data_IF_336921404432
#
_entry.id   IF_336921404432
#
_cell.length_a   1.000
_cell.length_b   1.000
_cell.length_c   1.000
_cell.angle_alpha   90.00
_cell.angle_beta   90.00
_cell.angle_gamma   90.00
#
_symmetry.space_group_name_H-M   'P 1'
#
loop_
_entity.id
_entity.type
_entity.pdbx_description
1 polymer ?
#
# COMPACT_ATOMS: atom_id res chain seq x y z
N UNK A 1 -11.24 28.02 -38.03
CA UNK A 1 -10.69 27.68 -36.91
C UNK A 1 -10.52 26.06 -37.20
N UNK A 2 -9.75 25.07 -37.88
CA UNK A 2 -10.60 23.77 -37.75
C UNK A 2 -10.10 22.92 -36.74
N UNK A 3 -10.83 22.58 -35.71
CA UNK A 3 -10.11 21.55 -34.85
C UNK A 3 -9.53 20.35 -35.44
N UNK A 4 -8.76 19.57 -35.35
CA UNK A 4 -7.72 18.39 -35.79
C UNK A 4 -8.62 17.46 -34.56
N UNK A 5 -9.17 16.35 -34.78
CA UNK A 5 -9.55 15.02 -33.76
C UNK A 5 -8.09 14.47 -33.99
N UNK A 6 -7.33 14.26 -32.88
CA UNK A 6 -6.40 13.02 -32.89
C UNK A 6 -7.21 11.96 -32.29
N UNK A 7 -7.06 10.85 -32.84
CA UNK A 7 -7.55 9.39 -33.09
C UNK A 7 -6.51 8.96 -32.46
N UNK A 8 -6.67 9.01 -31.04
CA UNK A 8 -5.53 8.12 -30.14
C UNK A 8 -6.10 6.45 -30.53
N UNK A 9 -5.47 5.44 -30.56
CA UNK A 9 -5.22 3.82 -30.85
C UNK A 9 -4.87 3.39 -30.05
N UNK A 10 -6.43 3.10 -28.95
CA UNK A 10 -5.71 2.14 -27.57
C UNK A 10 -5.55 0.71 -28.21
N UNK A 11 -4.29 0.05 -28.39
CA UNK A 11 -4.47 -1.18 -28.32
C UNK A 11 -4.18 -2.16 -27.05
N UNK A 12 -5.75 -2.52 -27.09
CA UNK A 12 -5.94 -3.66 -25.97
C UNK A 12 -4.45 -4.86 -25.93
N UNK A 13 -3.83 -5.26 -25.28
CA UNK A 13 -3.10 -6.26 -24.66
C UNK A 13 -3.81 -7.51 -24.11
N UNK A 14 -4.57 -8.35 -25.15
CA UNK A 14 -4.53 -9.48 -24.87
C UNK A 14 -3.54 -10.38 -24.62
N UNK A 15 -3.59 -10.80 -23.21
CA UNK A 15 -2.46 -12.49 -22.74
C UNK A 15 -3.48 -13.06 -23.01
N UNK A 16 -3.28 -13.98 -24.55
CA UNK A 16 -3.77 -15.86 -24.07
C UNK A 16 -2.69 -16.52 -23.92
N UNK A 17 -3.38 -17.16 -22.38
CA UNK A 17 -2.53 -17.95 -21.91
C UNK A 17 -2.83 -19.61 -22.90
N UNK A 18 -2.03 -20.18 -23.59
CA UNK A 18 -2.11 -21.06 -23.93
C UNK A 18 -1.73 -22.22 -23.46
N UNK A 19 -2.27 -23.05 -22.74
CA UNK A 19 -2.61 -24.24 -22.03
C UNK A 19 -1.93 -25.20 -23.70
N UNK A 20 -0.90 -25.52 -23.58
CA UNK A 20 -0.54 -26.85 -24.33
C UNK A 20 -0.66 -28.03 -23.53
N UNK A 21 -1.77 -28.95 -24.58
CA UNK A 21 -1.35 -30.37 -23.93
C UNK A 21 -1.32 -31.54 -24.64
N UNK A 22 -0.37 -31.54 -24.09
CA UNK A 22 0.58 -32.70 -25.18
C UNK A 22 -0.38 -34.41 -25.04
N UNK A 23 -1.12 -34.41 -25.74
CA UNK A 23 -1.50 -35.85 -25.80
C UNK A 23 -1.12 -36.77 -26.66
N UNK A 24 -0.57 -38.29 -26.23
CA UNK A 24 -0.18 -39.45 -26.87
C UNK A 24 0.25 -40.44 -25.75
N UNK A 25 -0.58 -41.61 -25.72
CA UNK A 25 -0.66 -41.98 -26.96
C UNK A 25 -0.73 -43.93 -26.11
N UNK A 26 -1.93 -44.70 -25.69
CA UNK A 26 -1.94 -45.81 -26.05
C UNK A 26 -1.02 -47.22 -25.51
N UNK A 27 -1.91 -47.60 -24.85
CA UNK A 27 -2.33 -49.05 -24.60
C UNK A 27 -1.57 -49.78 -23.85
N UNK A 28 -2.45 -50.58 -23.29
CA UNK A 28 -2.26 -52.12 -22.48
C UNK A 28 -2.76 -52.36 -21.09
N UNK A 29 -3.90 -53.04 -21.09
CA UNK A 29 -4.67 -54.32 -20.35
C UNK A 29 -4.52 -54.60 -19.48
N UNK A 30 -5.06 -54.78 -18.19
CA UNK A 30 -4.98 -56.09 -17.14
C UNK A 30 -5.14 -55.83 -15.57
N UNK A 31 -6.52 -55.77 -15.20
CA UNK A 31 -7.49 -56.60 -14.66
C UNK A 31 -7.06 -56.68 -13.32
N UNK A 32 -7.81 -56.28 -12.37
CA UNK A 32 -8.22 -57.18 -10.81
C UNK A 32 -7.92 -56.70 -9.96
N UNK A 33 -8.77 -55.77 -9.03
CA UNK A 33 -9.54 -56.40 -7.78
C UNK A 33 -8.82 -56.07 -6.46
N UNK A 34 -9.32 -55.90 -5.78
CA UNK A 34 -10.09 -56.35 -4.06
C UNK A 34 -9.20 -55.57 -3.04
N UNK A 35 -9.87 -55.17 -2.56
CA UNK A 35 -10.09 -55.56 -0.78
C UNK A 35 -9.29 -54.76 0.26
N UNK A 36 -9.88 -54.20 0.83
CA UNK A 36 -9.58 -54.12 2.79
C UNK A 36 -9.04 -53.78 3.73
N UNK A 37 -9.97 -53.01 4.22
CA UNK A 37 -9.73 -52.98 5.76
C UNK A 37 -8.83 -52.68 6.30
N UNK A 38 -9.04 -51.87 7.37
CA UNK A 38 -9.21 -51.46 8.74
C UNK A 38 -7.97 -51.92 9.69
N UNK A 39 -8.41 -50.78 10.89
CA UNK A 39 -8.67 -51.06 12.58
C UNK A 39 -7.19 -50.59 12.73
N UNK A 40 -7.66 -49.50 13.64
CA UNK A 40 -7.75 -49.43 15.02
C UNK A 40 -6.38 -48.90 15.40
N UNK A 41 -6.57 -47.91 16.46
CA UNK A 41 -6.46 -47.65 17.96
C UNK A 41 -5.41 -48.05 18.72
N UNK A 42 -5.27 -47.65 19.59
CA UNK A 42 -5.14 -47.51 21.05
C UNK A 42 -4.17 -46.39 21.71
N UNK A 43 -4.41 -45.25 22.58
CA UNK A 43 -4.81 -45.24 23.93
C UNK A 43 -3.11 -45.49 24.86
N UNK A 44 -3.55 -44.13 25.58
CA UNK A 44 -3.26 -44.25 27.28
C UNK A 44 -2.11 -43.89 27.06
N UNK A 45 -1.62 -42.74 28.37
CA UNK A 45 -2.23 -42.51 29.51
C UNK A 45 -0.69 -41.34 30.14
N UNK A 46 -1.28 -40.48 30.55
CA UNK A 46 -1.14 -40.17 32.28
C UNK A 46 0.08 -40.11 32.90
N UNK A 47 0.71 -39.21 33.79
CA UNK A 47 1.07 -38.82 34.59
C UNK A 47 1.55 -37.40 34.62
N UNK A 48 0.89 -36.47 35.44
CA UNK A 48 0.63 -35.70 36.71
C UNK A 48 2.17 -35.70 37.71
N UNK A 49 2.04 -34.65 37.98
CA UNK A 49 2.59 -33.91 39.30
C UNK A 49 3.71 -33.79 39.58
N UNK A 50 4.22 -32.35 40.09
CA UNK A 50 3.75 -31.79 41.42
C UNK A 50 4.71 -30.36 41.41
N UNK A 51 3.62 -29.12 41.71
CA UNK A 51 4.81 -28.00 42.63
C UNK A 51 4.99 -28.23 43.51
N UNK A 52 5.74 -27.38 44.41
CA UNK A 52 5.77 -26.31 45.28
C UNK A 52 6.52 -25.16 45.12
N UNK A 53 6.03 -24.02 45.36
CA UNK A 53 6.10 -23.08 46.49
C UNK A 53 7.24 -22.67 47.11
N UNK A 54 7.49 -21.68 47.21
CA UNK A 54 7.85 -20.34 48.08
C UNK A 54 9.17 -20.60 48.54
N UNK A 55 9.85 -19.11 48.93
CA UNK A 55 10.32 -18.82 50.11
C UNK A 55 10.86 -16.64 49.55
N UNK A 56 9.89 -16.38 50.71
CA UNK A 56 10.29 -14.97 50.61
C UNK A 56 11.58 -14.38 51.42
N UNK A 57 12.45 -13.32 51.10
CA UNK A 57 12.74 -12.67 51.90
C UNK A 57 13.45 -11.26 51.21
N UNK A 58 13.02 -10.03 51.38
CA UNK A 58 13.22 -9.22 52.43
C UNK A 58 14.75 -8.18 52.14
N UNK A 59 13.90 -6.58 51.70
CA UNK A 59 14.81 -5.63 52.16
C UNK A 59 15.83 -5.75 52.16
N UNK A 60 16.39 -4.30 51.57
CA UNK A 60 17.40 -2.85 52.00
C UNK A 60 17.33 -1.94 51.45
N UNK A 61 16.98 -0.69 52.14
CA UNK A 61 16.33 0.37 52.48
C UNK A 61 17.92 1.21 51.97
N UNK A 62 18.25 1.95 50.78
CA UNK A 62 19.31 2.77 51.10
C UNK A 62 18.80 4.23 50.30
N UNK A 63 18.45 5.31 51.28
CA UNK A 63 18.46 7.03 50.70
C UNK A 63 19.25 7.46 49.88
N UNK A 64 18.86 8.21 48.59
CA UNK A 64 19.19 9.74 48.79
C UNK A 64 20.65 10.58 48.06
N UNK A 65 20.51 10.62 47.29
CA UNK A 65 21.02 12.20 46.50
C UNK A 65 20.75 12.82 45.78
N UNK A 66 19.74 13.68 45.68
CA UNK A 66 19.47 14.38 44.88
C UNK A 66 20.72 15.54 44.41
N UNK A 67 20.96 15.48 43.11
CA UNK A 67 21.96 16.52 42.84
C UNK A 67 21.08 16.93 41.42
N UNK A 68 20.57 18.07 41.69
CA UNK A 68 19.66 18.91 40.76
C UNK A 68 21.01 19.20 39.47
N UNK A 69 20.85 18.57 38.17
CA UNK A 69 21.24 19.17 36.91
C UNK A 69 20.68 19.95 36.18
N UNK A 70 20.87 21.28 36.09
CA UNK A 70 20.57 22.16 35.34
C UNK A 70 19.44 21.66 33.98
N UNK A 71 18.82 21.69 33.36
CA UNK A 71 18.50 21.44 31.92
C UNK A 71 18.88 22.41 31.30
N UNK A 72 20.01 22.64 30.62
CA UNK A 72 20.28 23.74 29.52
C UNK A 72 19.63 23.22 28.29
N UNK A 73 18.74 23.59 28.16
CA UNK A 73 17.80 24.16 26.50
C UNK A 73 18.75 24.27 25.31
N UNK A 74 19.64 23.28 24.77
CA UNK A 74 20.33 23.16 23.70
C UNK A 74 19.19 22.57 22.85
N UNK A 75 18.52 24.28 21.95
CA UNK A 75 17.96 23.58 20.81
C UNK A 75 19.19 23.06 19.91
N UNK A 76 19.47 22.30 19.38
CA UNK A 76 20.70 21.16 18.69
C UNK A 76 19.33 21.12 17.90
N UNK A 77 19.33 21.73 17.01
CA UNK A 77 19.00 21.14 15.42
C UNK A 77 19.41 19.95 15.47
N UNK A 78 18.55 18.74 15.65
CA UNK A 78 19.16 17.47 15.27
C UNK A 78 18.55 16.59 13.70
N UNK A 79 19.69 17.19 13.31
CA UNK A 79 19.92 16.78 11.98
C UNK A 79 19.40 15.51 11.93
N UNK A 80 18.37 14.83 11.11
CA UNK A 80 18.07 14.07 11.30
C UNK A 80 19.36 12.78 10.82
N UNK A 81 19.43 11.55 10.87
CA UNK A 81 20.15 10.87 11.12
C UNK A 81 20.05 10.34 9.52
N UNK A 82 21.40 10.68 8.00
CA UNK A 82 21.12 10.04 6.90
C UNK A 82 20.78 8.26 7.00
N UNK A 83 19.85 7.99 6.46
CA UNK A 83 19.92 6.41 6.17
C UNK A 83 20.64 5.78 5.96
N UNK A 84 21.49 4.76 6.57
CA UNK A 84 21.82 3.59 6.56
C UNK A 84 21.49 2.52 5.64
N UNK A 85 20.48 1.98 6.17
CA UNK A 85 19.63 1.02 4.90
C UNK A 85 18.02 1.62 4.89
N UNK A 86 17.79 0.87 3.30
CA UNK A 86 16.59 1.31 3.15
C UNK A 86 15.24 0.58 3.64
N UNK A 87 14.00 0.91 2.87
CA UNK A 87 12.80 0.38 3.88
C UNK A 87 12.41 -1.27 3.94
N UNK A 88 13.41 -1.51 2.74
CA UNK A 88 13.37 -3.04 2.71
C UNK A 88 14.65 -3.91 3.05
N UNK A 89 15.52 -2.85 4.10
CA UNK A 89 16.64 -3.36 5.26
C UNK A 89 17.69 -3.78 4.07
N UNK A 90 17.86 -3.57 3.00
CA UNK A 90 19.36 -3.34 2.63
C UNK A 90 20.19 -2.31 2.62
N UNK A 91 21.32 -2.65 2.93
CA UNK A 91 22.43 -1.69 3.16
C UNK A 91 22.62 -0.44 1.90
N UNK A 92 22.58 0.73 2.08
CA UNK A 92 22.70 1.85 1.13
C UNK A 92 23.66 2.81 2.06
N UNK A 93 24.37 3.67 0.92
CA UNK A 93 25.11 4.42 0.74
C UNK A 93 24.30 6.04 0.27
N UNK A 94 23.56 7.00 1.52
CA UNK A 94 23.14 8.00 0.43
C UNK A 94 24.54 9.11 0.44
N UNK A 95 24.30 9.83 -0.88
CA UNK A 95 25.42 10.73 -1.21
C UNK A 95 25.53 11.99 -0.07
N UNK A 96 26.59 12.39 0.15
CA UNK A 96 26.03 14.43 0.94
C UNK A 96 25.27 14.90 0.39
N UNK A 97 25.40 15.12 -1.04
CA UNK A 97 24.40 16.13 -1.69
C UNK A 97 23.71 15.35 -3.12
N UNK A 98 22.17 15.37 -3.19
CA UNK A 98 21.26 14.47 -3.99
C UNK A 98 21.15 15.48 -5.12
N UNK A 99 21.32 15.46 -5.97
CA UNK A 99 21.05 16.78 -7.27
C UNK A 99 20.92 16.46 -8.72
N UNK A 100 20.74 14.60 -8.29
CA UNK A 100 20.11 13.90 -9.82
C UNK A 100 19.26 12.67 -9.26
N UNK A 101 18.19 12.69 -9.43
CA UNK A 101 17.20 11.53 -9.07
C UNK A 101 16.70 10.93 -9.85
N UNK A 102 16.48 8.81 -9.83
CA UNK A 102 16.03 8.57 -10.50
C UNK A 102 14.42 8.00 -9.61
N UNK A 103 13.52 7.90 -10.17
CA UNK A 103 12.02 7.30 -9.37
C UNK A 103 11.46 6.71 -9.96
N UNK A 104 11.16 5.28 -10.07
CA UNK A 104 10.88 4.24 -10.36
C UNK A 104 8.99 3.78 -9.96
N UNK A 105 8.48 4.59 -8.55
CA UNK A 105 7.82 4.67 -7.84
C UNK A 105 6.48 6.10 -8.12
N UNK A 106 5.05 6.03 -8.40
CA UNK A 106 4.37 7.09 -8.40
C UNK A 106 4.60 7.83 -7.32
N UNK A 107 4.21 7.07 -6.05
CA UNK A 107 3.86 7.31 -4.92
C UNK A 107 5.36 8.55 -4.52
N UNK A 108 6.58 7.54 -4.14
CA UNK A 108 7.85 8.27 -4.14
C UNK A 108 7.97 9.69 -5.05
N UNK A 109 7.36 9.23 -6.43
CA UNK A 109 7.59 10.74 -7.45
C UNK A 109 6.75 12.09 -7.02
N UNK A 110 5.24 11.42 -6.50
CA UNK A 110 4.25 12.82 -6.06
C UNK A 110 5.11 13.28 -4.54
N UNK A 111 5.80 12.61 -3.74
CA UNK A 111 7.04 13.16 -2.57
C UNK A 111 8.01 13.67 -2.71
N UNK A 112 8.42 13.31 -4.07
CA UNK A 112 9.83 14.20 -4.22
C UNK A 112 9.62 15.80 -5.01
N UNK A 113 8.32 15.78 -5.49
CA UNK A 113 7.87 16.87 -6.30
C UNK A 113 7.26 17.79 -5.34
N UNK A 114 6.35 17.37 -4.03
CA UNK A 114 5.74 18.25 -3.10
C UNK A 114 6.62 18.40 -2.06
N UNK A 115 7.71 18.17 -2.22
CA UNK A 115 8.88 18.55 -1.40
C UNK A 115 9.85 19.56 -2.35
N UNK A 116 9.19 20.04 -3.42
CA UNK A 116 10.18 20.61 -4.12
C UNK A 116 11.37 20.08 -5.20
N UNK A 117 11.40 19.04 -5.35
CA UNK A 117 12.33 18.87 -6.12
C UNK A 117 12.08 17.72 -7.58
N UNK A 118 10.84 18.03 -8.08
CA UNK A 118 10.91 18.04 -9.60
C UNK A 118 12.08 18.29 -10.57
N UNK A 119 12.73 19.30 -10.38
CA UNK A 119 13.79 19.77 -10.99
C UNK A 119 15.09 18.75 -10.96
N UNK A 120 15.27 18.11 -9.70
CA UNK A 120 16.47 16.96 -10.03
C UNK A 120 16.01 15.79 -10.30
N UNK A 121 14.87 15.67 -10.89
CA UNK A 121 14.27 13.74 -11.32
C UNK A 121 14.20 14.18 -12.35
N UNK A 122 15.20 13.56 -13.02
CA UNK A 122 16.00 13.04 -14.30
C UNK A 122 15.30 11.83 -14.88
N UNK A 123 14.69 11.11 -14.28
CA UNK A 123 13.89 9.92 -14.80
C UNK A 123 13.11 9.63 -13.74
N UNK A 124 11.55 8.99 -14.73
CA UNK A 124 10.58 8.03 -13.82
C UNK A 124 10.21 7.10 -14.57
N UNK A 125 8.99 6.55 -13.50
CA UNK A 125 8.60 5.50 -14.15
C UNK A 125 7.15 5.87 -15.26
N UNK A 126 6.91 5.24 -15.85
CA UNK A 126 5.77 5.49 -17.35
C UNK A 126 4.55 6.04 -16.81
N UNK A 127 4.25 5.45 -15.60
CA UNK A 127 2.75 6.27 -14.53
C UNK A 127 3.03 7.71 -13.83
N UNK A 128 3.98 7.53 -13.44
CA UNK A 128 4.78 8.65 -12.49
C UNK A 128 3.91 10.24 -13.49
N UNK A 129 4.19 10.65 -14.71
CA UNK A 129 3.60 11.48 -15.39
C UNK A 129 2.19 11.82 -15.23
N UNK A 130 1.38 11.11 -14.81
CA UNK A 130 0.31 11.13 -14.24
C UNK A 130 -0.46 11.83 -13.63
N UNK A 131 0.34 11.70 -12.38
CA UNK A 131 0.10 11.35 -10.92
C UNK A 131 1.11 12.68 -10.37
N UNK A 132 2.24 12.86 -11.00
CA UNK A 132 3.21 14.09 -10.25
C UNK A 132 3.20 15.06 -10.87
N UNK A 133 2.87 16.40 -10.41
CA UNK A 133 3.13 17.97 -11.18
C UNK A 133 4.41 18.42 -10.89
N UNK A 134 4.57 19.25 -11.94
CA UNK A 134 6.19 19.44 -12.43
C UNK A 134 7.34 19.05 -12.80
N UNK A 135 7.12 17.88 -13.54
CA UNK A 135 8.18 17.12 -13.45
C UNK A 135 8.58 17.82 -15.21
N UNK A 136 9.36 17.92 -15.82
CA UNK A 136 10.18 17.96 -17.29
C UNK A 136 9.22 17.67 -18.11
N UNK A 137 9.18 17.63 -19.32
CA UNK A 137 8.10 17.27 -20.35
C UNK A 137 9.73 16.16 -20.89
N UNK A 138 10.17 16.73 -21.06
CA UNK A 138 11.48 15.64 -21.46
C UNK A 138 11.73 14.49 -20.48
N UNK A 139 10.88 14.47 -19.23
CA UNK A 139 11.88 13.70 -18.11
C UNK A 139 11.57 12.12 -18.94
N UNK A 140 13.31 11.02 -18.79
CA UNK A 140 12.97 9.81 -19.05
C UNK A 140 12.20 9.20 -18.31
N UNK A 141 11.15 7.96 -19.29
CA UNK A 141 10.53 7.37 -18.87
C UNK A 141 10.78 5.91 -18.74
N UNK A 142 10.72 4.81 -17.73
CA UNK A 142 11.10 3.53 -17.77
C UNK A 142 9.76 2.90 -17.42
N UNK A 143 9.84 1.43 -17.54
CA UNK A 143 8.70 0.59 -17.21
C UNK A 143 9.35 -0.09 -16.08
N UNK A 144 8.83 0.56 -14.98
CA UNK A 144 9.17 0.14 -13.32
C UNK A 144 8.69 -1.52 -13.35
N UNK A 145 8.31 -2.20 -14.09
CA UNK A 145 8.80 -4.23 -14.13
C UNK A 145 9.77 -4.36 -15.00
N UNK A 146 10.12 -3.88 -15.73
CA UNK A 146 11.27 -3.98 -16.69
C UNK A 146 12.21 -3.07 -16.98
N UNK A 147 13.05 -2.05 -15.87
CA UNK A 147 13.81 -1.11 -16.22
C UNK A 147 15.06 -1.58 -16.78
N UNK A 148 15.23 -0.15 -17.60
CA UNK A 148 16.45 -0.18 -18.26
C UNK A 148 17.64 -0.26 -17.76
N UNK A 149 18.44 -1.26 -17.20
CA UNK A 149 19.54 -1.01 -16.05
C UNK A 149 20.82 -0.38 -16.75
N UNK A 150 21.04 -0.52 -18.04
CA UNK A 150 21.76 0.25 -18.75
C UNK A 150 21.48 1.85 -18.87
N UNK A 151 20.36 2.16 -19.68
CA UNK A 151 19.45 3.52 -19.42
C UNK A 151 19.79 4.21 -18.12
N UNK A 152 19.32 3.50 -16.52
CA UNK A 152 19.60 4.04 -15.29
C UNK A 152 21.07 4.00 -15.14
N UNK A 153 22.11 2.91 -15.32
CA UNK A 153 23.59 3.58 -15.29
C UNK A 153 24.27 4.88 -15.79
N UNK A 154 23.41 5.08 -17.22
CA UNK A 154 23.87 5.91 -18.01
C UNK A 154 23.48 7.18 -17.73
N UNK A 155 22.33 7.18 -16.79
CA UNK A 155 21.35 8.62 -16.27
C UNK A 155 22.41 9.18 -15.11
N UNK A 156 23.45 8.33 -14.65
CA UNK A 156 24.21 9.32 -13.49
C UNK A 156 23.59 9.51 -12.21
N UNK A 157 22.23 8.92 -11.96
CA UNK A 157 21.83 9.73 -10.82
C UNK A 157 22.46 9.30 -9.24
N UNK A 158 22.12 10.54 -8.48
CA UNK A 158 23.08 10.41 -7.53
C UNK A 158 22.42 9.04 -6.42
N UNK A 159 20.83 8.96 -6.87
CA UNK A 159 19.94 7.81 -5.95
C UNK A 159 18.98 7.61 -6.95
N UNK A 160 18.78 6.42 -6.91
CA UNK A 160 17.64 5.57 -7.58
C UNK A 160 16.11 5.02 -6.60
N UNK A 161 15.30 6.08 -6.28
CA UNK A 161 14.23 5.04 -5.57
C UNK A 161 13.77 4.00 -6.53
N UNK A 162 13.20 3.06 -5.94
CA UNK A 162 12.99 1.59 -6.33
C UNK A 162 11.25 0.99 -5.73
N UNK A 163 10.48 0.51 -6.13
CA UNK A 163 9.84 -0.24 -5.38
C UNK A 163 9.84 -1.99 -5.61
N UNK A 164 9.21 -2.58 -4.63
CA UNK A 164 9.34 -3.80 -4.72
C UNK A 164 8.51 -4.66 -5.49
N UNK A 165 7.81 -3.92 -6.63
CA UNK A 165 7.29 -4.21 -7.95
C UNK A 165 8.34 -4.57 -9.21
N UNK A 166 9.40 -4.05 -9.07
CA UNK A 166 10.50 -4.26 -10.10
C UNK A 166 10.90 -5.43 -9.62
N UNK A 167 10.77 -6.10 -8.20
CA UNK A 167 12.03 -7.26 -7.82
C UNK A 167 11.16 -8.28 -8.12
N UNK A 168 10.23 -8.61 -9.01
CA UNK A 168 8.89 -9.36 -8.71
C UNK A 168 9.72 -10.63 -9.19
N UNK A 169 9.92 -11.87 -8.60
CA UNK A 169 10.49 -13.98 -8.56
C UNK A 169 11.86 -13.65 -7.41
N UNK A 170 12.03 -12.24 -6.75
CA UNK A 170 12.89 -12.68 -5.63
C UNK A 170 13.80 -12.41 -5.85
N UNK A 171 14.46 -11.92 -7.35
CA UNK A 171 15.89 -11.54 -7.58
C UNK A 171 16.26 -10.10 -7.26
N UNK A 172 17.23 -9.89 -6.70
CA UNK A 172 17.82 -8.27 -6.87
C UNK A 172 17.90 -7.97 -8.14
N UNK A 173 17.36 -7.24 -9.26
CA UNK A 173 17.53 -6.85 -10.47
C UNK A 173 18.61 -5.60 -10.02
N UNK A 174 18.58 -5.08 -9.70
CA UNK A 174 19.17 -3.94 -9.41
C UNK A 174 20.56 -3.81 -8.91
N UNK A 175 20.89 -5.16 -8.28
CA UNK A 175 22.15 -5.44 -7.89
C UNK A 175 23.44 -5.11 -8.81
N UNK A 176 23.56 -4.74 -10.17
CA UNK A 176 24.67 -4.58 -11.19
C UNK A 176 24.51 -3.15 -10.66
N UNK A 177 23.32 -2.13 -10.97
CA UNK A 177 23.21 -1.14 -10.21
C UNK A 177 23.85 -0.67 -8.90
N UNK A 178 24.09 -1.17 -7.76
CA UNK A 178 24.31 -1.24 -6.84
C UNK A 178 26.10 -1.40 -6.75
N UNK A 179 26.15 -2.42 -7.63
CA UNK A 179 27.90 -2.90 -7.87
C UNK A 179 28.31 -1.87 -8.63
N UNK A 180 28.11 -1.16 -9.32
CA UNK A 180 28.52 0.17 -10.05
C UNK A 180 28.41 1.35 -8.85
N UNK A 181 28.09 1.35 -8.12
CA UNK A 181 28.39 2.23 -6.62
C UNK A 181 27.06 3.42 -6.52
N UNK A 182 25.75 2.89 -7.26
CA UNK A 182 24.85 4.26 -7.40
C UNK A 182 23.80 3.87 -6.05
N UNK A 183 23.62 4.37 -5.60
CA UNK A 183 22.58 4.07 -4.35
C UNK A 183 21.55 3.82 -4.85
N UNK A 184 20.71 2.84 -4.48
CA UNK A 184 19.58 1.71 -4.89
C UNK A 184 18.81 2.15 -3.84
N UNK A 185 17.49 2.50 -3.36
CA UNK A 185 16.97 2.47 -1.87
C UNK A 185 15.38 2.12 -2.71
N UNK A 186 14.92 0.95 -1.89
CA UNK A 186 14.45 0.23 -1.87
C UNK A 186 13.37 0.66 -1.13
N UNK A 187 11.54 0.77 -1.41
CA UNK A 187 10.23 0.87 -0.87
C UNK A 187 9.73 -0.22 -1.28
N UNK A 188 9.21 -0.98 -0.10
CA UNK A 188 7.94 -2.17 -0.37
C UNK A 188 6.98 -1.56 -0.29
N UNK A 189 5.76 -2.70 -0.63
CA UNK A 189 5.00 -1.99 -0.35
C UNK A 189 4.52 -1.85 1.09
N UNK A 190 3.55 -0.57 1.56
CA UNK A 190 3.36 -0.30 2.70
C UNK A 190 2.12 -1.18 3.26
N UNK A 191 2.27 -1.41 4.29
CA UNK A 191 0.75 -2.38 4.80
C UNK A 191 0.05 -1.71 5.62
N UNK A 192 0.35 -0.66 6.37
CA UNK A 192 0.08 0.55 7.54
C UNK A 192 0.24 1.55 6.93
N UNK A 193 -1.12 2.53 7.19
CA UNK A 193 -0.23 3.97 7.30
C UNK A 193 0.82 4.36 8.22
N UNK A 194 1.48 3.75 8.97
CA UNK A 194 2.31 3.89 9.89
C UNK A 194 3.83 2.95 9.19
N UNK A 195 3.71 2.54 8.47
CA UNK A 195 5.01 1.90 6.76
C UNK A 195 4.45 3.34 6.46
N UNK A 196 3.38 3.89 5.48
CA UNK A 196 3.23 5.08 4.48
C UNK A 196 4.27 6.25 5.15
N UNK A 197 4.03 6.83 6.35
CA UNK A 197 4.55 7.74 7.17
C UNK A 197 6.33 7.35 7.65
N UNK A 198 6.59 6.49 7.50
CA UNK A 198 8.00 6.07 7.71
C UNK A 198 9.10 6.17 6.19
N UNK A 199 7.74 6.00 5.10
CA UNK A 199 8.27 5.84 3.65
C UNK A 199 8.40 7.66 2.98
N UNK A 200 7.67 8.17 3.84
CA UNK A 200 7.46 9.69 3.25
C UNK A 200 8.98 10.20 4.53
N UNK A 201 8.57 10.14 5.15
CA UNK A 201 9.69 10.43 6.17
C UNK A 201 11.51 10.04 5.52
N UNK A 202 11.57 8.73 5.02
CA UNK A 202 12.49 8.22 4.23
C UNK A 202 12.99 9.01 3.41
N UNK A 203 12.03 8.83 2.44
CA UNK A 203 12.47 9.73 1.11
C UNK A 203 12.72 10.68 1.08
N UNK A 204 12.18 11.68 2.29
CA UNK A 204 13.13 13.54 2.64
C UNK A 204 14.52 12.98 3.31
N UNK A 205 14.55 12.32 4.34
CA UNK A 205 15.83 11.94 4.66
C UNK A 205 16.67 11.19 3.63
N UNK A 206 16.43 10.87 2.57
CA UNK A 206 17.66 10.45 1.82
C UNK A 206 17.87 11.63 0.75
N UNK A 207 16.86 12.63 0.42
CA UNK A 207 17.29 13.76 -0.06
C UNK A 207 17.52 15.06 0.89
N UNK A 208 17.93 15.04 1.91
CA UNK A 208 18.47 16.03 2.91
C UNK A 208 17.27 16.68 3.24
N UNK A 209 15.89 16.40 3.15
CA UNK A 209 15.12 17.38 3.65
C UNK A 209 14.12 16.97 4.70
N UNK A 210 14.96 16.21 5.80
CA UNK A 210 14.25 15.40 6.89
C UNK A 210 13.39 16.38 7.62
N UNK A 211 13.32 17.75 7.76
CA UNK A 211 12.21 18.18 8.14
C UNK A 211 11.05 18.61 7.47
N UNK A 212 11.09 19.20 6.07
CA UNK A 212 10.12 18.87 5.45
C UNK A 212 9.19 17.44 5.22
N UNK A 213 9.88 16.39 5.56
CA UNK A 213 8.98 15.29 5.78
C UNK A 213 8.99 14.89 6.43
N UNK A 214 9.07 15.78 7.89
CA UNK A 214 8.69 15.50 9.52
C UNK A 214 6.97 16.26 9.57
N UNK A 215 7.25 17.59 8.62
CA UNK A 215 6.43 18.28 8.91
C UNK A 215 5.10 17.88 7.69
N UNK A 216 5.39 16.82 6.38
CA UNK A 216 4.30 16.04 6.15
C UNK A 216 3.62 15.15 6.46
N UNK A 217 4.89 14.50 6.70
CA UNK A 217 4.05 13.16 8.55
C UNK A 217 3.16 13.83 9.25
N UNK A 218 3.60 15.37 10.18
CA UNK A 218 2.85 15.80 10.86
C UNK A 218 1.45 16.38 10.89
N UNK A 219 1.40 16.48 9.25
CA UNK A 219 0.13 16.54 8.35
C UNK A 219 -0.92 15.53 8.50
N UNK A 220 -0.44 14.29 7.78
CA UNK A 220 -1.10 13.27 8.02
C UNK A 220 -1.83 12.80 9.23
N UNK A 221 -0.79 12.77 10.24
CA UNK A 221 -1.18 12.18 12.05
C UNK A 221 -1.99 13.47 12.20
N UNK A 222 -2.14 14.76 11.46
CA UNK A 222 -2.96 15.49 12.14
C UNK A 222 -4.85 15.34 11.51
N UNK A 223 -4.69 15.13 10.52
CA UNK A 223 -6.12 14.76 9.55
C UNK A 223 -6.18 13.09 9.80
N UNK A 224 -5.45 12.55 10.39
CA UNK A 224 -5.66 10.97 10.95
C UNK A 224 -6.56 11.26 12.43
N UNK A 225 -5.74 12.09 13.34
CA UNK A 225 -6.33 12.09 14.53
C UNK A 225 -7.85 12.58 14.40
N UNK A 226 -7.96 13.82 13.72
CA UNK A 226 -8.88 14.02 13.42
C UNK A 226 -10.18 12.97 12.78
N UNK A 227 -9.96 12.60 11.77
CA UNK A 227 -10.93 11.62 11.70
C UNK A 227 -11.28 10.58 12.44
N UNK A 228 -10.18 10.00 13.01
CA UNK A 228 -10.15 8.92 14.24
C UNK A 228 -11.08 9.37 15.54
N UNK A 229 -11.02 10.52 16.03
CA UNK A 229 -11.90 11.36 16.64
C UNK A 229 -13.57 10.99 16.65
N UNK A 230 -13.58 11.15 15.15
CA UNK A 230 -15.44 11.41 15.08
C UNK A 230 -15.29 9.83 14.50
N UNK A 231 -14.60 9.25 13.83
CA UNK A 231 -14.61 7.72 13.75
C UNK A 231 -15.26 6.92 15.14
N UNK A 232 -14.84 7.10 16.63
CA UNK A 232 -14.71 7.01 17.66
C UNK A 232 -15.99 7.15 18.04
N UNK A 233 -16.70 8.09 17.36
CA UNK A 233 -18.44 8.38 18.20
C UNK A 233 -19.30 7.62 17.33
N UNK A 234 -19.09 7.01 16.33
CA UNK A 234 -19.86 6.20 15.39
C UNK A 234 -20.48 4.76 16.38
N UNK A 235 -21.67 4.48 16.47
CA UNK A 235 -21.93 3.78 17.73
C UNK A 235 -22.86 2.62 16.72
N UNK A 236 -23.19 2.97 15.33
CA UNK A 236 -23.56 1.84 14.21
C UNK A 236 -22.90 1.90 12.54
N UNK A 237 -21.64 1.08 12.79
CA UNK A 237 -21.03 1.22 11.74
C UNK A 237 -21.08 0.43 10.51
N UNK A 238 -21.55 1.15 9.65
CA UNK A 238 -21.64 0.58 8.41
C UNK A 238 -20.70 -0.26 7.98
N UNK A 239 -21.11 -1.29 7.13
CA UNK A 239 -20.28 -1.99 5.97
C UNK A 239 -19.77 -1.66 4.76
N UNK A 240 -18.36 -1.61 4.55
CA UNK A 240 -18.08 -1.27 3.07
C UNK A 240 -17.22 -2.43 2.59
N UNK A 241 -17.77 -2.59 0.92
CA UNK A 241 -16.48 -2.82 0.30
C UNK A 241 -16.17 -1.62 -0.35
N UNK A 242 -14.66 -1.57 -0.44
CA UNK A 242 -13.89 -0.76 -1.44
C UNK A 242 -13.12 -2.15 -2.38
N UNK A 243 -14.28 -1.50 -4.20
CA UNK A 243 -13.78 -1.85 -5.13
C UNK A 243 -12.44 -0.98 -5.81
N UNK A 244 -11.33 -1.77 -6.26
CA UNK A 244 -10.26 -0.86 -6.71
C UNK A 244 -10.23 -1.35 -8.11
N UNK A 245 -10.64 -2.55 -8.79
CA UNK A 245 -11.07 -2.97 -10.03
C UNK A 245 -12.30 -3.47 -10.02
N UNK A 246 -13.43 -3.20 -11.40
CA UNK A 246 -14.16 -3.97 -11.16
C UNK A 246 -14.74 -4.75 -11.91
N UNK A 247 -15.55 -5.96 -11.56
CA UNK A 247 -15.84 -7.51 -12.32
C UNK A 247 -15.82 -7.24 -13.95
N UNK A 248 -15.21 -8.51 -14.19
CA UNK A 248 -15.24 -9.49 -14.02
C UNK A 248 -13.87 -9.95 -13.35
N UNK A 249 -12.76 -8.36 -12.76
CA UNK A 249 -11.91 -9.00 -12.26
C UNK A 249 -11.83 -7.96 -10.62
N UNK A 250 -13.04 -7.98 -9.84
CA UNK A 250 -13.38 -7.70 -8.79
C UNK A 250 -12.02 -8.10 -8.09
N UNK A 251 -11.52 -6.84 -7.40
CA UNK A 251 -10.26 -6.92 -6.31
C UNK A 251 -10.21 -5.61 -5.60
N UNK A 252 -10.16 -6.31 -4.36
CA UNK A 252 -9.84 -5.74 -3.36
C UNK A 252 -9.35 -6.00 -1.91
N UNK A 253 -9.49 -5.79 -0.58
CA UNK A 253 -8.38 -6.12 0.43
C UNK A 253 -9.27 -6.49 1.78
N UNK A 254 -8.56 -7.34 2.39
CA UNK A 254 -9.15 -7.86 4.10
C UNK A 254 -8.26 -7.12 4.68
N UNK A 255 -7.37 -7.26 5.84
CA UNK A 255 -7.04 -6.84 7.25
C UNK A 255 -5.38 -6.69 6.25
N UNK A 256 -4.62 -6.02 7.13
CA UNK A 256 -3.49 -5.81 6.81
C UNK A 256 -2.91 -5.36 5.62
N UNK A 257 -3.78 -3.76 5.13
CA UNK A 257 -3.76 -3.40 4.28
C UNK A 257 -4.18 -1.61 4.66
N UNK A 258 -3.40 -0.50 4.61
CA UNK A 258 -3.27 0.71 5.02
C UNK A 258 -5.21 1.28 4.61
N UNK A 259 -5.43 1.06 3.64
CA UNK A 259 -7.09 1.27 3.03
C UNK A 259 -8.17 0.35 4.09
N UNK A 260 -7.84 -0.79 4.51
CA UNK A 260 -8.97 -1.41 5.91
C UNK A 260 -8.33 -0.74 6.48
N UNK A 261 -7.32 -0.26 7.31
CA UNK A 261 -7.03 0.78 8.37
C UNK A 261 -7.87 1.98 8.13
N UNK A 262 -7.69 2.65 7.17
CA UNK A 262 -8.92 3.52 6.62
C UNK A 262 -10.27 3.61 6.85
N UNK A 263 -10.88 2.44 6.82
CA UNK A 263 -12.46 1.86 6.91
C UNK A 263 -12.04 2.05 8.29
N UNK A 264 -11.58 1.43 9.42
CA UNK A 264 -11.68 1.31 10.53
C UNK A 264 -11.33 2.86 11.41
N UNK A 265 -10.50 3.56 10.96
CA UNK A 265 -10.49 4.84 11.38
C UNK A 265 -12.13 5.76 10.80
N UNK A 266 -12.51 5.51 10.01
CA UNK A 266 -13.78 6.33 9.87
C UNK A 266 -15.05 5.41 10.78
N UNK A 267 -15.06 4.98 11.41
CA UNK A 267 -15.61 3.97 12.38
C UNK A 267 -16.54 2.80 11.54
N UNK A 268 -16.08 2.73 10.36
CA UNK A 268 -16.68 1.84 9.37
C UNK A 268 -16.47 0.40 9.83
N UNK A 269 -16.80 -0.82 8.96
CA UNK A 269 -16.07 -2.03 8.59
C UNK A 269 -16.23 -2.70 7.60
N UNK A 270 -14.76 -3.27 7.22
CA UNK A 270 -14.61 -3.42 5.99
C UNK A 270 -14.95 -4.95 5.73
N UNK A 271 -15.91 -5.40 4.60
CA UNK A 271 -16.98 -6.54 4.45
C UNK A 271 -16.34 -8.00 4.17
N UNK A 272 -14.88 -7.67 3.86
CA UNK A 272 -13.69 -8.62 3.90
C UNK A 272 -12.77 -8.59 5.13
N UNK A 273 -13.09 -8.25 6.73
CA UNK A 273 -11.94 -7.89 7.09
C UNK A 273 -12.31 -9.47 8.15
N UNK A 274 -12.67 -10.68 7.34
CA UNK A 274 -12.21 -11.89 7.93
C UNK A 274 -11.53 -12.80 7.21
N UNK A 275 -10.48 -11.77 5.85
CA UNK A 275 -9.62 -12.47 5.00
C UNK A 275 -8.13 -11.17 5.03
N UNK A 276 -7.10 -11.57 4.70
CA UNK A 276 -5.88 -10.65 5.10
C UNK A 276 -5.65 -10.09 3.77
N UNK A 277 -4.76 -9.34 3.53
CA UNK A 277 -4.04 -8.76 2.43
C UNK A 277 -4.92 -8.45 1.19
N UNK A 278 -4.64 -8.09 0.02
CA UNK A 278 -4.84 -7.89 -0.85
C UNK A 278 -5.41 -8.94 -2.26
N UNK A 279 -6.92 -8.91 -2.58
CA UNK A 279 -7.61 -9.94 -2.58
C UNK A 279 -8.19 -9.98 -4.30
N UNK A 280 -8.61 -10.91 -4.89
CA UNK A 280 -9.45 -11.26 -5.88
C UNK A 280 -11.08 -12.06 -5.67
N UNK A 281 -12.07 -11.10 -5.49
CA UNK A 281 -13.05 -11.44 -4.99
C UNK A 281 -14.27 -11.55 -6.16
N UNK A 282 -14.83 -12.49 -6.02
CA UNK A 282 -15.75 -13.19 -6.89
C UNK A 282 -17.05 -12.43 -6.46
N UNK A 283 -18.10 -11.81 -7.79
CA UNK A 283 -19.09 -11.03 -7.91
C UNK A 283 -20.15 -11.84 -6.83
N UNK A 284 -20.31 -13.27 -6.73
CA UNK A 284 -21.33 -13.69 -5.70
C UNK A 284 -20.53 -13.30 -4.56
N UNK A 285 -19.47 -13.45 -3.62
CA UNK A 285 -19.10 -13.42 -2.98
C UNK A 285 -19.34 -11.74 -2.48
N UNK A 286 -19.07 -10.89 -3.19
CA UNK A 286 -19.32 -9.22 -3.33
C UNK A 286 -20.76 -8.76 -2.60
N UNK A 287 -21.79 -9.53 -3.52
CA UNK A 287 -23.59 -9.64 -3.49
C UNK A 287 -23.69 -9.95 -2.23
N UNK A 288 -23.25 -11.48 -2.11
CA UNK A 288 -23.39 -12.41 -0.61
C UNK A 288 -23.15 -11.39 0.63
N UNK A 289 -21.82 -10.21 0.69
CA UNK A 289 -21.21 -9.60 1.53
C UNK A 289 -22.48 -8.61 1.94
N UNK A 290 -23.58 -8.37 0.99
CA UNK A 290 -24.39 -6.82 1.22
C UNK A 290 -23.86 -5.43 1.98
N UNK A 291 -22.98 -5.31 1.30
CA UNK A 291 -22.46 -3.77 1.94
C UNK A 291 -23.44 -2.66 1.94
N UNK A 292 -23.17 -1.85 3.24
CA UNK A 292 -24.17 -0.90 3.05
C UNK A 292 -23.76 0.08 2.55
N UNK A 293 -22.59 0.43 1.90
CA UNK A 293 -22.00 1.56 1.29
C UNK A 293 -20.58 0.64 0.23
N UNK A 294 -20.72 1.11 -1.17
CA UNK A 294 -19.51 0.53 -1.93
C UNK A 294 -19.00 1.80 -2.38
N UNK A 295 -17.40 1.70 -2.13
CA UNK A 295 -16.16 2.70 -2.60
C UNK A 295 -15.72 2.08 -3.60
N UNK A 296 -15.38 3.35 -4.91
CA UNK A 296 -14.65 2.62 -6.02
C UNK A 296 -13.56 3.92 -6.27
N UNK A 297 -12.28 3.10 -6.60
CA UNK A 297 -11.60 3.90 -7.12
C UNK A 297 -11.05 3.51 -8.76
N UNK A 298 -11.86 3.03 -9.04
CA UNK A 298 -11.81 3.02 -10.40
C UNK A 298 -11.80 3.74 -11.32
N UNK A 299 -11.00 4.47 -12.29
CA UNK A 299 -10.63 5.51 -13.17
C UNK A 299 -10.22 4.93 -14.27
N UNK A 300 -10.11 3.71 -14.99
CA UNK A 300 -9.55 3.13 -16.02
C UNK A 300 -10.42 2.51 -16.71
N UNK A 301 -11.15 1.42 -16.02
CA UNK A 301 -12.51 0.52 -16.79
C UNK A 301 -13.28 1.44 -17.57
N UNK A 302 -13.93 2.53 -16.48
CA UNK A 302 -15.52 2.73 -16.86
C UNK A 302 -15.03 4.27 -16.51
N UNK A 303 -15.53 5.65 -17.55
CA UNK A 303 -15.89 6.50 -17.52
C UNK A 303 -16.86 7.48 -16.31
N UNK A 304 -17.97 6.43 -15.58
CA UNK A 304 -18.46 6.97 -14.57
C UNK A 304 -18.52 5.71 -14.15
N UNK A 305 -18.10 4.89 -13.09
CA UNK A 305 -17.59 3.80 -12.20
C UNK A 305 -18.82 3.39 -11.00
N UNK A 306 -19.31 4.81 -10.44
CA UNK A 306 -20.46 4.97 -10.02
C UNK A 306 -21.58 4.41 -10.62
N UNK A 307 -22.29 4.92 -11.67
CA UNK A 307 -22.86 4.56 -12.49
C UNK A 307 -23.33 2.69 -12.88
N UNK A 308 -22.07 2.68 -13.79
CA UNK A 308 -21.57 1.23 -13.55
C UNK A 308 -22.00 0.23 -12.53
N UNK A 309 -21.59 0.37 -11.12
CA UNK A 309 -21.82 -0.55 -10.35
C UNK A 309 -23.37 -0.12 -9.93
N UNK A 310 -24.23 1.13 -9.75
CA UNK A 310 -26.10 1.06 -9.26
C UNK A 310 -26.53 0.75 -10.72
N UNK A 311 -25.96 0.13 -12.35
CA UNK A 311 -26.84 -0.50 -12.83
C UNK A 311 -26.41 -1.71 -13.04
N UNK A 312 -25.11 -2.39 -12.47
CA UNK A 312 -24.43 -3.80 -12.62
C UNK A 312 -25.70 -4.71 -12.66
N UNK A 313 -25.72 -5.62 -13.47
CA UNK A 313 -26.79 -6.65 -13.22
C UNK A 313 -26.64 -7.68 -12.20
N UNK A 314 -26.97 -7.88 -11.50
CA UNK A 314 -27.40 -9.32 -10.40
C UNK A 314 -27.00 -8.51 -9.09
N UNK A 315 -26.52 -7.24 -9.17
CA UNK A 315 -26.45 -5.97 -7.78
C UNK A 315 -27.78 -5.18 -6.96
N UNK A 316 -29.11 -5.67 -8.04
CA UNK A 316 -30.29 -5.21 -8.00
C UNK A 316 -31.03 -5.00 -6.17
N UNK A 317 -30.61 -5.94 -5.24
CA UNK A 317 -30.70 -6.44 -4.06
C UNK A 317 -29.70 -6.22 -3.29
N UNK A 318 -28.21 -5.57 -3.14
CA UNK A 318 -27.26 -5.24 -2.91
C UNK A 318 -27.52 -3.85 -1.96
N UNK A 319 -27.56 -4.05 -0.61
CA UNK A 319 -28.04 -2.79 -0.04
C UNK A 319 -27.91 -1.11 -0.42
N UNK A 320 -26.06 -1.17 -0.61
CA UNK A 320 -25.53 -0.15 -1.17
C UNK A 320 -26.30 0.73 -2.58
N UNK A 321 -26.45 -0.49 -3.07
CA UNK A 321 -27.19 -0.26 -4.69
C UNK A 321 -28.62 -0.19 -4.45
N UNK A 322 -29.49 -0.36 -3.89
CA UNK A 322 -30.34 -0.26 -3.70
C UNK A 322 -30.76 1.31 -2.62
N UNK A 323 -30.04 1.85 -2.00
CA UNK A 323 -30.18 2.67 -1.59
C UNK A 323 -29.06 4.18 -2.08
N UNK A 324 -28.28 3.48 -2.83
CA UNK A 324 -27.40 4.99 -3.94
C UNK A 324 -26.44 4.97 -2.84
N UNK A 325 -25.83 4.39 -1.74
CA UNK A 325 -24.68 4.34 -1.38
C UNK A 325 -23.31 4.19 -2.23
N UNK A 326 -23.11 4.32 -3.20
CA UNK A 326 -21.94 4.49 -4.46
C UNK A 326 -21.24 5.57 -4.29
N UNK A 327 -19.83 5.55 -4.11
CA UNK A 327 -19.11 6.83 -4.22
C UNK A 327 -17.49 6.49 -4.64
N UNK A 328 -17.05 7.93 -5.40
CA UNK A 328 -15.96 7.20 -6.21
C UNK A 328 -15.08 8.25 -5.09
N UNK A 329 -13.71 7.70 -4.99
CA UNK A 329 -12.81 8.20 -4.47
C UNK A 329 -11.43 8.09 -4.80
N UNK A 330 -10.84 9.29 -5.03
CA UNK A 330 -10.08 9.44 -5.91
C UNK A 330 -8.71 8.44 -6.14
N UNK A 331 -8.36 8.03 -7.31
CA UNK A 331 -7.46 7.15 -7.30
C UNK A 331 -6.13 6.94 -7.33
N UNK A 332 -5.95 8.54 -6.99
CA UNK A 332 -4.22 8.81 -6.81
C UNK A 332 -4.06 8.70 -5.32
N UNK A 333 -5.09 9.27 -4.58
CA UNK A 333 -5.16 9.33 -3.15
C UNK A 333 -5.29 7.99 -2.43
N UNK A 334 -6.39 7.34 -3.16
CA UNK A 334 -6.47 5.61 -2.23
C UNK A 334 -5.22 4.64 -2.94
N UNK A 335 -4.26 5.02 -3.87
CA UNK A 335 -3.98 3.48 -4.51
C UNK A 335 -2.19 4.03 -4.41
N UNK A 336 -2.04 5.63 -4.29
CA UNK A 336 -0.68 5.43 -4.19
C UNK A 336 -0.22 5.71 -2.50
N UNK A 337 0.50 5.02 -2.12
CA UNK A 337 0.97 4.58 -0.43
C UNK A 337 2.08 6.11 0.09
N UNK A 338 1.53 7.29 -0.16
CA UNK A 338 2.15 8.77 0.42
C UNK A 338 1.58 9.09 1.33
N UNK A 339 1.66 10.92 1.75
CA UNK A 339 1.31 12.24 2.19
C UNK A 339 0.10 12.16 1.83
N UNK A 340 -0.61 11.67 0.71
CA UNK A 340 -2.18 12.23 0.38
C UNK A 340 -2.87 10.87 0.42
N UNK A 341 -2.63 9.64 0.94
CA UNK A 341 -3.54 9.04 1.83
C UNK A 341 -4.73 9.20 2.57
N UNK A 342 -4.40 10.60 3.10
CA UNK A 342 -4.51 11.45 3.80
C UNK A 342 -6.39 11.93 2.98
N UNK A 343 -6.20 12.62 1.83
CA UNK A 343 -7.20 12.85 1.46
C UNK A 343 -8.30 12.09 0.79
N UNK A 344 -7.57 10.88 0.60
CA UNK A 344 -8.94 9.46 0.23
C UNK A 344 -9.83 9.11 1.48
N UNK A 345 -9.04 9.19 2.52
CA UNK A 345 -9.72 9.18 3.85
C UNK A 345 -10.70 10.12 4.85
N UNK A 346 -10.25 11.54 3.95
CA UNK A 346 -11.49 12.27 3.77
C UNK A 346 -12.33 11.95 2.93
N UNK A 347 -12.22 11.75 1.85
CA UNK A 347 -13.44 11.70 1.01
C UNK A 347 -14.37 10.18 1.24
N UNK A 348 -13.07 8.91 1.97
CA UNK A 348 -14.03 8.06 2.51
C UNK A 348 -15.02 7.78 3.83
N UNK A 349 -14.53 9.09 4.51
CA UNK A 349 -15.30 9.70 5.96
C UNK A 349 -16.72 10.06 5.23
N UNK A 350 -16.43 11.23 4.45
CA UNK A 350 -17.62 11.67 3.81
C UNK A 350 -18.53 11.21 3.07
N UNK A 351 -17.90 10.32 2.27
CA UNK A 351 -19.07 9.19 1.30
C UNK A 351 -19.68 8.28 2.28
N UNK A 352 -19.16 7.84 3.42
CA UNK A 352 -19.37 6.51 4.39
C UNK A 352 -21.01 7.38 5.22
N UNK A 353 -20.12 8.50 5.97
CA UNK A 353 -20.88 9.33 6.99
C UNK A 353 -21.07 11.04 6.89
N UNK A 354 -21.43 10.88 5.67
CA UNK A 354 -21.69 13.00 5.60
C UNK A 354 -22.47 13.68 6.68
N UNK A 355 -23.08 13.03 7.60
CA UNK A 355 -23.63 14.18 8.66
C UNK A 355 -22.61 14.35 9.34
N UNK A 356 -21.47 13.01 10.09
CA UNK A 356 -20.62 12.62 10.84
C UNK A 356 -19.22 13.83 10.43
N UNK A 357 -19.14 14.05 9.48
CA UNK A 357 -17.54 14.34 8.73
C UNK A 357 -18.36 15.57 8.08
N UNK A 358 -19.32 16.09 8.06
CA UNK A 358 -19.90 17.19 7.36
C UNK A 358 -18.85 18.81 7.55
N UNK A 359 -18.44 18.79 8.56
CA UNK A 359 -17.33 20.09 9.35
C UNK A 359 -15.38 19.73 9.13
N UNK A 360 -15.23 18.15 8.84
CA UNK A 360 -13.91 18.47 8.22
C UNK A 360 -13.70 18.63 6.94
N UNK A 361 -12.93 19.56 6.91
CA UNK A 361 -11.93 20.40 5.38
C UNK A 361 -11.11 19.55 5.14
#
# INVERSE_FOLDING_TARGET
>A
MKKKKVLTLCAAFLLAFTMTACSGGQSGAGSTAAETAASASEESAVAETTTPAAEESASDTQEASSETAETETGTEDAQAAVPTEDRAGNPITVPEEVNSIISLAPATTQILCDLGLADKIVAVDSNSPMYAEGLSEDVLQFNMMEPDLEQIMNAEADIVFVSNMSSQGGEDIFKSVRDAGVCVAEIPTSNSIADVEKDVQFVADCVGMSAEGSELVAGMEAVIGQVSAIGETITEPKTVLFEISPVPYLYSFGTGVYLNEMIELIGAKNVLADQEGWLSVTEESAVAANPDVILTSDNFSNEDPVAEILGREGWQNVTAVVEGQVAYIDNAASSLPNHHIVDALVEMAKAVYPDAYAELD
#
